data_IF_615802451781
#
_entry.id   IF_615802451781
#
_cell.length_a   1.000
_cell.length_b   1.000
_cell.length_c   1.000
_cell.angle_alpha   90.00
_cell.angle_beta   90.00
_cell.angle_gamma   90.00
#
_symmetry.space_group_name_H-M   'P 1'
#
loop_
_entity.id
_entity.type
_entity.pdbx_description
1 polymer ?
#
# COMPACT_ATOMS: atom_id res chain seq x y z
N UNK A 1 9.77 6.39 13.87
CA UNK A 1 8.24 6.90 14.35
C UNK A 1 8.39 6.53 15.46
N UNK A 2 7.11 7.28 16.43
CA UNK A 2 7.20 6.71 17.84
C UNK A 2 5.89 6.14 17.72
N UNK A 3 5.93 4.80 18.08
CA UNK A 3 4.44 4.05 18.27
C UNK A 3 4.21 3.09 18.60
N UNK A 4 5.15 2.58 19.66
CA UNK A 4 5.27 1.40 21.01
C UNK A 4 4.41 2.19 21.96
N UNK A 5 3.73 1.42 22.75
CA UNK A 5 2.59 1.70 23.90
C UNK A 5 1.46 2.87 23.31
N UNK A 6 1.51 2.72 22.27
CA UNK A 6 -0.06 3.54 21.61
C UNK A 6 -0.97 2.32 21.24
N UNK A 7 -2.67 3.24 21.07
CA UNK A 7 -3.54 2.16 21.10
C UNK A 7 -3.30 1.68 19.79
N UNK A 8 -4.04 -0.26 19.76
CA UNK A 8 -3.52 -0.79 18.68
C UNK A 8 -4.99 -1.02 18.05
N UNK A 9 -5.45 -0.73 17.44
CA UNK A 9 -6.94 -1.41 16.69
C UNK A 9 -7.39 -2.37 16.51
N UNK A 10 -8.47 -3.18 16.70
CA UNK A 10 -9.17 -4.16 16.71
C UNK A 10 -9.67 -4.83 15.81
N UNK A 11 -9.60 -4.06 14.87
CA UNK A 11 -9.76 -3.84 13.04
C UNK A 11 -8.58 -5.30 12.46
N UNK A 12 -7.49 -5.29 13.09
CA UNK A 12 -6.84 -6.32 12.33
C UNK A 12 -7.10 -7.64 12.31
N UNK A 13 -7.41 -8.46 11.32
CA UNK A 13 -7.22 -10.00 11.33
C UNK A 13 -6.33 -10.50 11.02
N UNK A 14 -5.47 -11.28 11.90
CA UNK A 14 -4.01 -11.95 11.18
C UNK A 14 -4.44 -13.47 10.62
N UNK A 15 -4.18 -13.54 9.77
CA UNK A 15 -3.95 -14.92 9.25
C UNK A 15 -3.13 -15.40 8.66
N UNK A 16 -1.60 -14.63 9.09
CA UNK A 16 -0.21 -15.76 9.11
C UNK A 16 -0.66 -17.14 9.49
N UNK A 17 -1.19 -17.88 9.75
CA UNK A 17 -1.08 -19.04 10.65
C UNK A 17 -1.30 -20.37 9.31
N UNK A 18 -1.17 -20.44 8.02
CA UNK A 18 -1.04 -21.69 7.23
C UNK A 18 0.31 -21.50 7.08
N UNK A 19 0.97 -22.73 7.51
CA UNK A 19 2.20 -23.04 7.60
C UNK A 19 3.29 -22.50 6.42
N UNK A 20 4.35 -21.84 6.82
CA UNK A 20 5.46 -21.58 5.78
C UNK A 20 5.79 -22.53 4.65
N UNK A 21 4.82 -22.99 3.52
CA UNK A 21 5.82 -23.35 2.30
C UNK A 21 6.65 -22.30 2.31
N UNK A 22 7.82 -23.10 2.12
CA UNK A 22 9.45 -22.63 1.61
C UNK A 22 9.06 -21.98 0.09
N UNK A 23 8.10 -20.92 -0.22
CA UNK A 23 8.05 -20.40 -1.28
C UNK A 23 9.72 -19.54 -2.08
N UNK A 24 9.99 -20.49 -3.03
CA UNK A 24 10.97 -20.34 -3.86
C UNK A 24 9.90 -18.87 -4.66
N UNK A 25 10.48 -17.57 -4.25
CA UNK A 25 10.02 -16.72 -4.37
C UNK A 25 10.20 -16.22 -5.83
N UNK A 26 8.97 -15.76 -6.51
CA UNK A 26 9.26 -15.01 -7.74
C UNK A 26 9.02 -13.73 -6.91
N UNK A 27 9.80 -12.95 -6.94
CA UNK A 27 10.42 -11.74 -6.55
C UNK A 27 9.32 -10.75 -7.02
N UNK A 28 8.55 -9.67 -6.64
CA UNK A 28 7.88 -8.00 -6.73
C UNK A 28 8.85 -7.43 -8.15
N UNK A 29 9.81 -7.56 -8.73
CA UNK A 29 10.53 -7.53 -9.16
C UNK A 29 10.28 -8.20 -10.55
N UNK A 30 10.11 -9.56 -10.90
CA UNK A 30 9.52 -10.51 -11.69
C UNK A 30 8.24 -10.69 -12.13
N UNK A 31 7.72 -10.00 -11.16
CA UNK A 31 6.09 -9.82 -11.62
C UNK A 31 5.57 -8.35 -12.10
N UNK A 32 6.45 -7.49 -11.72
CA UNK A 32 6.54 -6.19 -12.70
C UNK A 32 7.19 -6.65 -13.66
N UNK A 33 8.26 -7.48 -14.28
CA UNK A 33 8.61 -7.52 -15.36
C UNK A 33 7.82 -8.72 -16.31
N UNK A 34 7.16 -9.47 -15.37
CA UNK A 34 6.18 -10.38 -16.26
C UNK A 34 4.79 -9.32 -16.72
N UNK A 35 4.89 -8.84 -15.95
CA UNK A 35 3.38 -7.21 -16.24
C UNK A 35 3.94 -6.85 -17.33
N UNK A 36 4.76 -6.16 -17.13
CA UNK A 36 5.26 -5.32 -18.57
C UNK A 36 5.67 -5.76 -19.67
N UNK A 37 6.16 -7.34 -19.67
CA UNK A 37 6.35 -8.23 -20.61
C UNK A 37 5.30 -8.48 -21.36
N UNK A 38 4.07 -8.52 -20.59
CA UNK A 38 2.98 -9.00 -20.78
C UNK A 38 2.55 -7.91 -21.87
N UNK A 39 2.28 -6.78 -20.88
CA UNK A 39 1.81 -5.30 -21.80
C UNK A 39 2.41 -4.70 -22.87
N UNK A 40 4.14 -5.22 -22.88
CA UNK A 40 4.30 -4.09 -24.25
C UNK A 40 4.85 -5.44 -24.72
N UNK A 41 5.06 -6.47 -25.00
CA UNK A 41 5.72 -7.45 -25.75
C UNK A 41 5.00 -8.50 -26.22
N UNK A 42 3.45 -8.43 -25.63
CA UNK A 42 2.56 -8.98 -26.26
C UNK A 42 2.40 -10.74 -25.87
N UNK A 43 3.27 -10.93 -25.29
CA UNK A 43 3.21 -12.00 -24.28
C UNK A 43 1.83 -12.85 -24.20
N UNK A 44 0.82 -13.84 -24.38
CA UNK A 44 0.01 -14.26 -24.35
C UNK A 44 -0.29 -14.11 -22.79
N UNK A 45 -1.84 -13.12 -22.63
CA UNK A 45 -2.04 -13.76 -21.12
C UNK A 45 -2.10 -15.16 -20.49
N UNK A 46 -2.88 -15.91 -21.32
CA UNK A 46 -3.28 -17.23 -20.86
C UNK A 46 -1.54 -18.02 -20.89
N UNK A 47 -0.69 -17.74 -21.38
CA UNK A 47 0.68 -18.47 -21.22
C UNK A 47 1.44 -17.89 -19.87
N UNK A 48 1.00 -16.77 -19.52
CA UNK A 48 1.50 -15.87 -18.58
C UNK A 48 1.00 -16.55 -16.81
N UNK A 49 -0.73 -17.05 -17.66
CA UNK A 49 -1.47 -17.19 -16.68
C UNK A 49 -1.47 -18.35 -16.13
N UNK A 50 -1.17 -19.78 -16.92
CA UNK A 50 -0.47 -20.99 -16.84
C UNK A 50 0.87 -21.27 -16.09
N UNK A 51 1.62 -20.42 -16.86
CA UNK A 51 3.45 -20.29 -16.03
C UNK A 51 2.71 -19.94 -14.12
N UNK A 52 1.99 -18.69 -14.13
CA UNK A 52 1.88 -18.58 -12.60
C UNK A 52 0.40 -20.10 -12.27
N UNK A 53 -0.16 -20.81 -12.75
CA UNK A 53 -0.90 -21.62 -12.01
C UNK A 53 -0.09 -23.13 -11.90
N UNK A 54 1.11 -23.21 -12.23
CA UNK A 54 1.96 -24.25 -12.28
C UNK A 54 2.63 -24.33 -10.87
N UNK A 55 2.94 -22.91 -10.73
CA UNK A 55 3.42 -22.29 -9.04
C UNK A 55 2.67 -22.29 -8.06
N UNK A 56 1.19 -22.20 -8.54
CA UNK A 56 0.11 -21.52 -7.27
C UNK A 56 -0.16 -23.27 -7.00
N UNK A 57 -0.62 -24.19 -7.72
CA UNK A 57 -0.86 -25.49 -7.10
C UNK A 57 -0.19 -26.03 -5.66
N UNK A 58 0.44 -25.13 -5.23
CA UNK A 58 1.66 -25.36 -3.96
C UNK A 58 1.10 -24.61 -3.14
N UNK A 59 0.38 -23.24 -3.12
CA UNK A 59 0.03 -22.95 -1.81
C UNK A 59 -1.20 -22.31 -2.02
N UNK A 60 -1.77 -23.40 -0.91
CA UNK A 60 -3.21 -22.91 -0.66
C UNK A 60 -3.59 -21.59 -0.18
N UNK A 61 -4.46 -21.16 -0.03
CA UNK A 61 -4.46 -19.55 1.03
C UNK A 61 -4.90 -20.06 2.44
N UNK A 62 -3.84 -19.47 3.11
CA UNK A 62 -4.82 -19.85 4.67
C UNK A 62 -5.07 -18.42 5.23
N UNK A 63 -6.58 -19.20 5.56
CA UNK A 63 -7.44 -18.35 5.97
C UNK A 63 -7.23 -18.50 7.82
N UNK A 64 -6.31 -19.29 8.37
CA UNK A 64 -6.50 -19.69 9.69
C UNK A 64 -5.83 -18.56 10.35
N UNK A 65 -5.49 -17.95 11.63
CA UNK A 65 -5.25 -17.82 12.55
C UNK A 65 -3.71 -18.50 12.89
N UNK A 66 -2.51 -17.46 13.57
CA UNK A 66 -1.53 -18.61 13.82
C UNK A 66 -1.77 -18.09 15.56
N UNK A 67 -2.05 -19.86 15.52
CA UNK A 67 -2.13 -20.24 16.70
C UNK A 67 -0.80 -19.93 18.05
N UNK A 68 0.58 -19.43 17.34
CA UNK A 68 1.65 -18.85 17.97
C UNK A 68 2.29 -17.99 17.15
N UNK A 69 2.24 -16.83 17.53
CA UNK A 69 3.30 -15.98 16.66
C UNK A 69 4.81 -15.61 17.62
N UNK A 70 5.51 -15.62 16.89
CA UNK A 70 6.68 -15.27 16.93
C UNK A 70 7.24 -13.87 17.46
N UNK A 71 8.31 -13.41 18.26
CA UNK A 71 8.02 -11.94 18.62
C UNK A 71 8.16 -11.17 17.65
N UNK A 72 8.76 -11.36 16.25
CA UNK A 72 8.87 -10.64 15.26
C UNK A 72 7.91 -10.57 14.66
N UNK A 73 6.53 -11.50 15.23
CA UNK A 73 5.59 -11.45 13.85
C UNK A 73 4.37 -10.94 15.16
N UNK A 74 4.50 -10.67 16.36
CA UNK A 74 3.87 -10.14 17.54
C UNK A 74 4.28 -8.33 17.34
N UNK A 75 5.62 -7.98 17.35
CA UNK A 75 5.87 -6.55 17.19
C UNK A 75 5.08 -6.24 15.86
N UNK A 76 5.13 -6.51 14.80
CA UNK A 76 4.47 -6.34 13.40
C UNK A 76 2.99 -6.60 13.43
N UNK A 77 2.23 -6.91 14.17
CA UNK A 77 0.87 -6.83 14.53
C UNK A 77 0.82 -5.91 15.25
N UNK A 78 1.80 -5.66 16.36
CA UNK A 78 1.23 -3.64 17.49
C UNK A 78 1.51 -3.03 16.15
N UNK A 79 2.68 -2.81 15.58
CA UNK A 79 2.87 -1.77 14.49
C UNK A 79 1.83 -1.98 13.75
N UNK A 80 1.64 -2.76 12.61
CA UNK A 80 0.30 -2.54 11.95
C UNK A 80 -1.12 -2.26 12.72
N UNK A 81 -1.17 -2.84 13.74
CA UNK A 81 -2.56 -2.13 14.71
C UNK A 81 -2.39 -0.87 15.40
N UNK A 82 -0.90 -0.49 15.57
CA UNK A 82 -0.80 1.08 15.51
C UNK A 82 -0.98 2.27 15.03
N UNK A 83 -0.84 1.83 13.65
CA UNK A 83 -0.52 3.01 12.49
C UNK A 83 -2.07 2.73 11.85
N UNK A 84 -2.78 1.41 11.85
CA UNK A 84 -4.09 1.85 11.72
C UNK A 84 -4.99 2.14 12.42
N UNK A 85 -4.72 2.07 13.97
CA UNK A 85 -5.61 3.03 14.85
C UNK A 85 -5.47 4.25 14.81
N UNK A 86 -4.37 4.60 14.62
CA UNK A 86 -3.86 6.27 14.06
C UNK A 86 -4.59 6.54 12.84
N UNK A 87 -4.93 6.20 11.79
CA UNK A 87 -5.20 5.97 10.77
C UNK A 87 -6.93 6.43 10.99
N UNK A 88 -7.74 5.86 12.04
CA UNK A 88 -9.32 6.00 12.46
C UNK A 88 -9.51 6.91 13.09
N UNK A 89 -8.26 7.68 14.51
CA UNK A 89 -8.44 8.41 14.91
C UNK A 89 -8.24 9.64 14.11
N UNK A 90 -7.61 9.64 12.90
CA UNK A 90 -7.88 10.91 11.99
C UNK A 90 -8.85 11.02 11.08
N UNK A 91 -9.28 9.50 10.63
CA UNK A 91 -10.44 10.08 9.57
C UNK A 91 -11.80 9.98 10.19
N UNK A 92 -12.31 9.75 11.16
CA UNK A 92 -13.18 9.84 12.59
C UNK A 92 -13.21 11.08 12.35
N UNK A 93 -12.72 12.07 12.80
CA UNK A 93 -12.96 13.26 13.02
C UNK A 93 -12.90 14.27 11.62
N UNK A 94 -12.54 13.99 10.65
CA UNK A 94 -12.66 14.24 8.85
C UNK A 94 -14.11 14.22 9.24
N UNK A 95 -14.45 12.46 8.57
CA UNK A 95 -16.04 12.27 7.98
C UNK A 95 -17.02 13.12 8.86
N UNK A 96 -16.52 13.53 10.62
CA UNK A 96 -17.92 13.60 11.02
C UNK A 96 -17.54 15.31 10.58
N UNK A 97 -16.83 16.06 10.66
CA UNK A 97 -17.17 17.23 9.53
C UNK A 97 -17.50 17.87 8.72
N UNK A 98 -17.08 16.86 7.60
CA UNK A 98 -17.94 16.78 6.12
C UNK A 98 -19.61 16.24 6.20
N UNK A 99 -20.31 16.09 7.94
CA UNK A 99 -21.06 15.28 7.87
C UNK A 99 -21.95 13.69 7.87
N UNK A 100 -20.76 13.27 7.54
CA UNK A 100 -20.31 11.89 7.37
C UNK A 100 -20.06 10.78 8.98
N UNK A 101 -19.87 9.36 8.66
CA UNK A 101 -19.65 8.59 9.53
C UNK A 101 -18.46 7.64 8.76
N UNK A 102 -17.25 7.47 9.67
CA UNK A 102 -16.00 7.13 9.17
C UNK A 102 -16.30 5.44 10.04
N UNK A 103 -16.40 4.86 8.96
CA UNK A 103 -16.50 3.00 9.03
C UNK A 103 -15.01 2.66 8.77
N UNK A 104 -14.34 2.25 9.92
CA UNK A 104 -12.72 1.78 9.35
C UNK A 104 -12.71 0.41 8.56
N UNK A 105 -12.15 0.39 7.68
CA UNK A 105 -11.35 -1.16 7.40
C UNK A 105 -11.47 -2.18 8.11
N UNK A 106 -11.03 -3.22 7.85
CA UNK A 106 -10.28 -4.44 8.33
C UNK A 106 -8.99 -4.50 7.51
N UNK A 107 -8.07 -4.79 8.35
CA UNK A 107 -6.30 -4.71 7.62
C UNK A 107 -6.85 -6.41 8.47
N UNK A 108 -6.24 -6.89 6.98
CA UNK A 108 -6.04 -8.31 6.96
C UNK A 108 -4.35 -9.01 6.51
N UNK A 109 -3.83 -9.48 7.93
CA UNK A 109 -2.32 -9.52 7.52
C UNK A 109 -2.04 -11.26 7.24
N UNK A 110 -1.71 -11.34 6.33
CA UNK A 110 -1.23 -12.80 5.85
C UNK A 110 0.26 -12.93 4.95
N UNK A 111 0.07 -14.45 4.89
CA UNK A 111 1.18 -14.64 4.28
C UNK A 111 1.08 -15.84 3.20
N UNK A 112 1.76 -15.40 2.19
CA UNK A 112 1.85 -15.76 0.85
C UNK A 112 1.04 -15.48 -0.47
N UNK A 113 0.08 -16.31 -0.19
CA UNK A 113 -1.44 -16.24 -0.92
C UNK A 113 -2.90 -15.80 -0.33
N UNK A 114 -3.72 -15.16 -0.41
CA UNK A 114 -4.95 -14.80 0.13
C UNK A 114 -6.29 -14.53 -0.82
N UNK A 115 -7.21 -15.04 -0.34
CA UNK A 115 -8.41 -15.00 -1.34
C UNK A 115 -9.14 -13.71 -0.54
N UNK A 116 -9.22 -12.87 -1.32
CA UNK A 116 -9.99 -11.45 -1.11
C UNK A 116 -11.23 -11.06 -1.80
N UNK A 117 -12.40 -10.47 -1.54
CA UNK A 117 -13.65 -10.31 -2.09
C UNK A 117 -13.31 -9.49 -3.86
N UNK A 118 -11.69 -9.21 -4.45
CA UNK A 118 -11.33 -9.16 -5.34
C UNK A 118 -10.48 -9.76 -6.43
N UNK A 119 -10.53 -11.28 -5.76
CA UNK A 119 -9.92 -12.34 -6.43
C UNK A 119 -8.84 -12.65 -5.20
N UNK A 120 -8.03 -13.77 -5.48
CA UNK A 120 -6.96 -14.19 -5.01
C UNK A 120 -6.03 -13.10 -5.50
N UNK A 121 -5.08 -13.02 -4.38
CA UNK A 121 -3.70 -12.31 -4.19
C UNK A 121 -2.75 -12.98 -3.90
N UNK A 122 -1.81 -12.44 -4.19
CA UNK A 122 -0.26 -13.53 -3.88
C UNK A 122 0.33 -11.88 -3.17
N UNK A 123 1.85 -12.58 -1.89
CA UNK A 123 1.99 -11.57 -1.74
C UNK A 123 3.73 -10.28 -2.52
N UNK A 124 3.90 -11.22 -3.33
CA UNK A 124 4.48 -10.59 -4.38
C UNK A 124 3.75 -8.92 -5.19
N UNK A 125 2.19 -9.23 -4.95
CA UNK A 125 1.65 -8.32 -5.74
C UNK A 125 1.86 -6.50 -4.58
N UNK A 126 2.25 -6.73 -3.76
CA UNK A 126 2.20 -5.56 -2.82
C UNK A 126 0.93 -5.59 -2.09
N UNK A 127 1.00 -5.15 -0.44
CA UNK A 127 -0.39 -4.83 0.03
C UNK A 127 -1.08 -4.04 -1.02
N UNK A 128 -2.53 -4.15 -0.53
CA UNK A 128 -3.63 -3.42 -1.37
C UNK A 128 -5.02 -3.33 -0.59
N UNK A 129 -5.34 -2.99 -0.96
CA UNK A 129 -7.07 -2.05 -0.63
C UNK A 129 -8.05 -3.22 -1.47
N UNK A 130 -9.12 -3.87 -1.09
CA UNK A 130 -10.20 -4.31 -1.95
C UNK A 130 -11.63 -3.77 -1.86
N UNK A 131 -12.02 -3.18 -2.71
CA UNK A 131 -12.95 -2.04 -3.09
C UNK A 131 -14.63 -2.98 -2.39
N UNK A 132 -14.31 -4.15 -2.78
CA UNK A 132 -15.31 -5.55 -2.87
C UNK A 132 -16.18 -5.58 -1.57
N UNK A 133 -14.57 -6.24 -0.79
CA UNK A 133 -14.45 -6.50 0.80
C UNK A 133 -14.38 -5.35 1.94
N UNK A 134 -14.22 -4.15 1.65
CA UNK A 134 -13.28 -3.29 1.97
C UNK A 134 -12.66 -3.10 2.89
N UNK A 135 -11.43 -4.22 2.68
CA UNK A 135 -10.24 -4.54 3.33
C UNK A 135 -8.82 -4.04 2.75
N UNK A 136 -8.16 -3.67 3.76
CA UNK A 136 -6.24 -3.44 3.49
C UNK A 136 -6.12 -5.28 3.89
N UNK A 137 -4.98 -5.54 2.80
CA UNK A 137 -4.33 -6.54 2.90
C UNK A 137 -3.22 -6.45 2.81
N UNK A 138 -2.46 -6.78 3.74
CA UNK A 138 -1.18 -7.27 4.11
C UNK A 138 0.02 -8.38 3.75
N UNK A 139 0.85 -8.44 3.39
CA UNK A 139 1.75 -9.50 4.11
C UNK A 139 3.01 -8.88 4.52
N UNK A 140 3.33 -8.90 5.72
CA UNK A 140 4.74 -8.14 6.41
C UNK A 140 6.01 -8.30 5.70
N UNK A 141 5.78 -10.00 4.97
CA UNK A 141 7.30 -10.12 4.25
C UNK A 141 7.53 -8.96 2.77
N UNK A 142 6.49 -8.00 2.42
CA UNK A 142 6.81 -6.85 1.72
C UNK A 142 7.29 -5.83 2.55
N UNK A 143 8.01 -5.38 3.82
CA UNK A 143 8.13 -4.19 4.40
C UNK A 143 9.67 -4.65 4.10
N UNK A 144 10.36 -6.26 4.18
CA UNK A 144 11.63 -6.91 4.44
C UNK A 144 11.70 -6.49 2.51
N UNK A 145 10.87 -6.41 1.82
CA UNK A 145 11.74 -6.55 0.11
C UNK A 145 11.40 -5.13 -0.03
N UNK A 146 10.95 -4.28 0.47
CA UNK A 146 10.85 -2.62 0.34
C UNK A 146 12.06 -2.21 0.12
N UNK A 147 12.72 -2.73 1.30
CA UNK A 147 14.40 -2.82 1.67
C UNK A 147 15.02 -3.52 0.83
N UNK A 148 14.93 -4.79 0.37
CA UNK A 148 15.99 -5.64 -0.02
C UNK A 148 16.07 -5.34 -1.73
N UNK A 149 14.54 -5.28 -2.73
CA UNK A 149 14.81 -5.39 -3.70
C UNK A 149 14.35 -3.61 -4.36
N UNK A 150 13.88 -2.99 -3.52
CA UNK A 150 13.43 -1.47 -4.02
C UNK A 150 14.83 -0.40 -2.94
N UNK A 151 15.43 -1.05 -2.44
CA UNK A 151 16.60 -0.52 -1.86
C UNK A 151 15.68 0.61 -0.54
N UNK A 152 14.48 0.64 -0.30
CA UNK A 152 14.15 1.61 0.57
C UNK A 152 14.65 1.50 1.79
N UNK A 153 15.36 2.43 2.18
CA UNK A 153 16.25 2.63 3.30
C UNK A 153 15.41 3.23 4.30
N UNK A 154 15.57 3.35 5.61
CA UNK A 154 15.25 3.60 6.84
C UNK A 154 15.94 3.43 7.81
N UNK A 155 16.37 4.47 9.09
CA UNK A 155 17.25 4.52 10.31
C UNK A 155 16.14 4.11 11.61
N UNK A 156 16.32 2.54 11.95
CA UNK A 156 15.89 2.28 12.63
C UNK A 156 16.22 2.11 13.87
N UNK A 157 15.52 2.34 15.39
CA UNK A 157 16.52 2.61 16.40
C UNK A 157 16.55 1.49 16.82
N UNK A 158 18.13 1.47 17.82
CA UNK A 158 18.68 0.50 18.07
C UNK A 158 17.71 -0.69 19.20
N UNK A 159 16.73 0.19 19.63
CA UNK A 159 15.39 -0.74 20.42
C UNK A 159 14.99 -1.86 19.25
N UNK A 160 15.18 -1.57 17.78
CA UNK A 160 13.86 -2.43 16.99
C UNK A 160 15.26 -3.44 16.40
N UNK A 161 15.92 -4.08 16.91
CA UNK A 161 17.09 -5.27 16.31
C UNK A 161 16.33 -5.73 15.83
N UNK A 162 15.28 -6.43 15.33
CA UNK A 162 14.22 -7.45 14.89
C UNK A 162 13.83 -7.00 13.63
N UNK A 163 13.60 -5.90 12.75
CA UNK A 163 13.07 -5.16 11.95
C UNK A 163 14.61 -4.07 11.02
N UNK A 164 15.56 -4.78 11.29
CA UNK A 164 17.06 -3.75 10.99
C UNK A 164 16.92 -4.09 9.59
N UNK A 165 16.33 -5.30 8.78
CA UNK A 165 16.31 -5.69 7.49
C UNK A 165 15.00 -5.68 7.13
N UNK A 166 14.50 -4.49 7.24
CA UNK A 166 12.88 -4.15 6.60
C UNK A 166 12.86 -2.38 5.96
N UNK A 167 12.74 -2.19 5.69
CA UNK A 167 12.02 -0.52 5.04
C UNK A 167 11.98 0.05 6.82
N UNK A 168 11.91 1.49 6.50
CA UNK A 168 12.59 2.41 8.04
C UNK A 168 10.47 2.55 8.66
N UNK A 169 10.42 2.02 9.87
CA UNK A 169 8.81 2.25 10.43
C UNK A 169 7.78 3.61 9.33
N UNK A 170 8.47 4.44 9.27
CA UNK A 170 7.52 5.26 8.82
C UNK A 170 7.51 5.05 7.11
N UNK A 171 8.15 4.57 6.27
CA UNK A 171 8.14 4.00 5.13
C UNK A 171 6.97 3.02 5.11
N UNK A 172 6.74 1.67 5.78
CA UNK A 172 5.79 1.19 6.28
C UNK A 172 4.51 1.64 6.62
N UNK A 173 4.42 2.34 7.11
CA UNK A 173 3.47 3.83 7.70
C UNK A 173 2.76 4.33 6.86
N UNK A 174 3.68 4.60 5.38
CA UNK A 174 2.74 5.22 4.66
C UNK A 174 2.27 4.56 4.06
N UNK A 175 3.07 3.36 3.37
CA UNK A 175 1.95 2.36 2.45
C UNK A 175 0.85 1.95 3.41
N UNK A 176 0.76 1.58 4.64
CA UNK A 176 -0.72 1.34 5.24
C UNK A 176 -1.84 2.03 5.01
N UNK A 177 -1.12 3.80 5.50
CA UNK A 177 -1.99 5.06 5.52
C UNK A 177 -2.76 5.07 3.92
N UNK A 178 -1.83 4.72 3.00
CA UNK A 178 -1.78 4.94 1.42
C UNK A 178 -3.10 3.87 0.52
N UNK A 179 -2.79 2.41 1.56
CA UNK A 179 -4.21 1.97 1.50
C UNK A 179 -5.18 2.10 1.80
N UNK A 180 -5.26 2.67 3.43
CA UNK A 180 -6.40 3.19 3.93
C UNK A 180 -7.08 4.50 3.30
N UNK A 181 -6.09 5.52 2.79
CA UNK A 181 -6.43 6.00 1.42
C UNK A 181 -7.57 5.99 0.49
N UNK A 182 -7.74 4.84 0.02
CA UNK A 182 -8.38 3.94 -1.10
C UNK A 182 -9.38 3.50 -0.48
N UNK A 183 -9.70 3.23 0.90
CA UNK A 183 -10.51 2.97 1.81
C UNK A 183 -11.60 4.22 1.24
N UNK A 184 -10.77 5.38 2.26
CA UNK A 184 -11.55 6.50 2.03
C UNK A 184 -12.06 7.23 1.03
N UNK A 185 -11.46 6.92 -0.50
CA UNK A 185 -11.91 7.61 -1.67
C UNK A 185 -13.34 6.82 -1.71
N UNK A 186 -13.18 4.99 -1.41
CA UNK A 186 -14.48 4.24 -1.52
C UNK A 186 -15.79 4.55 -0.99
N UNK A 187 -15.48 5.27 0.28
CA UNK A 187 -16.36 5.67 1.60
C UNK A 187 -16.88 7.30 0.82
N UNK A 188 -16.20 7.87 -0.32
CA UNK A 188 -16.69 8.80 -0.72
C UNK A 188 -17.41 8.78 -1.79
N UNK A 189 -17.30 7.88 -2.22
CA UNK A 189 -17.91 7.17 -3.71
C UNK A 189 -17.01 7.79 -4.70
N UNK A 190 -15.52 8.34 -4.84
CA UNK A 190 -14.24 8.32 -5.78
C UNK A 190 -14.36 7.41 -6.78
N UNK A 191 -14.40 5.99 -5.85
CA UNK A 191 -13.76 4.87 -6.35
C UNK A 191 -14.69 4.75 -7.16
N UNK A 192 -15.96 4.53 -7.05
CA UNK A 192 -16.93 4.20 -8.02
C UNK A 192 -17.14 4.90 -9.44
N UNK A 193 -16.93 6.45 -9.06
CA UNK A 193 -16.72 7.31 -10.02
C UNK A 193 -16.14 7.60 -11.09
N UNK A 194 -14.34 6.87 -10.80
CA UNK A 194 -13.04 6.18 -11.95
C UNK A 194 -14.01 5.24 -12.48
N UNK A 195 -14.31 4.32 -11.39
CA UNK A 195 -14.85 2.93 -12.06
C UNK A 195 -15.92 3.27 -13.79
N UNK A 196 -16.48 4.04 -13.12
CA UNK A 196 -18.00 4.15 -14.41
C UNK A 196 -16.78 5.58 -15.08
N UNK A 197 -15.96 6.27 -15.11
CA UNK A 197 -15.31 7.25 -16.20
C UNK A 197 -14.40 6.01 -16.80
N UNK A 198 -13.82 4.65 -16.31
CA UNK A 198 -12.65 4.48 -16.80
C UNK A 198 -13.36 3.62 -17.77
N UNK A 199 -14.78 2.67 -17.55
CA UNK A 199 -15.40 2.13 -18.34
C UNK A 199 -16.16 2.62 -19.92
N UNK A 200 -16.40 3.95 -19.72
CA UNK A 200 -16.44 4.53 -20.97
C UNK A 200 -15.17 5.23 -21.53
N UNK A 201 -14.19 5.10 -21.00
CA UNK A 201 -13.27 5.98 -21.77
C UNK A 201 -12.02 4.99 -22.07
N UNK A 202 -11.19 5.18 -23.32
CA UNK A 202 -9.62 4.66 -23.79
C UNK A 202 -9.14 4.14 -22.78
N UNK A 203 -8.30 3.08 -22.79
CA UNK A 203 -7.31 2.75 -22.10
C UNK A 203 -5.82 3.74 -21.16
N UNK A 204 -5.61 4.69 -21.97
CA UNK A 204 -4.91 5.76 -21.90
C UNK A 204 -5.75 6.95 -21.19
N UNK A 205 -6.91 6.88 -21.16
CA UNK A 205 -7.66 7.71 -20.54
C UNK A 205 -8.34 6.97 -18.53
N UNK A 206 -8.49 5.50 -18.67
CA UNK A 206 -8.15 4.79 -17.80
C UNK A 206 -7.38 4.60 -16.55
N UNK A 207 -5.87 4.98 -17.24
CA UNK A 207 -4.72 4.91 -16.74
C UNK A 207 -4.49 6.10 -16.10
N UNK A 208 -4.91 7.63 -16.60
CA UNK A 208 -4.93 8.54 -16.30
C UNK A 208 -5.57 9.01 -14.82
N UNK A 209 -7.05 8.38 -15.13
CA UNK A 209 -7.85 8.44 -13.94
C UNK A 209 -7.11 7.50 -13.08
N UNK A 210 -6.91 6.45 -13.11
CA UNK A 210 -5.66 5.56 -12.16
C UNK A 210 -5.01 6.46 -11.63
N UNK A 211 -3.94 6.92 -11.93
CA UNK A 211 -2.97 7.45 -11.80
C UNK A 211 -3.46 8.80 -11.00
N UNK A 212 -4.19 10.07 -10.90
CA UNK A 212 -4.81 10.52 -10.35
C UNK A 212 -5.65 9.89 -8.84
N UNK A 213 -6.24 8.66 -9.12
CA UNK A 213 -6.96 8.17 -7.65
C UNK A 213 -5.73 7.70 -6.78
N UNK A 214 -4.14 7.66 -7.52
CA UNK A 214 -3.35 6.81 -6.58
C UNK A 214 -2.79 8.20 -6.07
N UNK A 215 -2.56 9.32 -6.54
CA UNK A 215 -1.99 10.25 -5.88
C UNK A 215 -3.02 11.29 -4.93
N UNK A 216 -4.18 10.68 -5.19
CA UNK A 216 -5.22 11.66 -3.78
C UNK A 216 -4.74 10.16 -2.68
N UNK A 217 -4.33 9.00 -2.47
CA UNK A 217 -4.47 8.12 -1.82
C UNK A 217 -2.61 8.66 -1.35
N UNK A 218 -2.15 9.05 -2.14
CA UNK A 218 -0.51 9.76 -1.47
C UNK A 218 -1.14 10.89 -0.44
N UNK A 219 -1.98 11.82 -1.47
CA UNK A 219 -2.08 13.26 -0.64
C UNK A 219 -2.94 12.49 1.12
N UNK A 220 -4.03 11.77 1.14
CA UNK A 220 -4.62 11.23 2.04
C UNK A 220 -3.69 10.26 3.41
N UNK A 221 -2.85 9.53 2.75
CA UNK A 221 -1.31 9.19 3.65
C UNK A 221 -0.73 10.49 4.49
N UNK A 222 -0.70 11.45 3.54
CA UNK A 222 -0.14 12.83 4.07
C UNK A 222 -0.81 14.13 4.66
N UNK A 223 -2.16 13.54 4.67
CA UNK A 223 -3.30 13.99 5.79
C UNK A 223 -3.17 13.37 6.96
N UNK A 224 -3.06 12.24 6.84
CA UNK A 224 -2.72 11.03 8.39
C UNK A 224 -1.72 11.60 9.02
N UNK A 225 -0.50 11.68 8.65
CA UNK A 225 0.50 12.18 8.59
C UNK A 225 0.88 13.26 9.91
N UNK A 226 0.03 14.33 8.82
CA UNK A 226 -0.49 15.36 9.72
C UNK A 226 -1.07 15.90 10.68
N UNK A 227 -2.40 15.25 10.73
CA UNK A 227 -3.07 15.20 11.85
C UNK A 227 -2.62 14.27 13.30
N UNK A 228 -1.80 13.58 12.70
CA UNK A 228 -1.28 12.20 13.96
C UNK A 228 0.14 12.65 14.38
N UNK A 229 0.33 13.54 13.73
CA UNK A 229 1.43 14.54 14.23
C UNK A 229 1.65 15.32 15.43
N UNK A 230 0.04 16.14 15.01
CA UNK A 230 0.11 17.28 15.76
C UNK A 230 -1.04 16.40 17.08
N UNK A 231 -1.22 15.45 17.01
CA UNK A 231 -2.52 14.97 18.56
C UNK A 231 -1.11 14.44 19.04
N UNK A 232 0.06 13.52 18.67
CA UNK A 232 0.74 12.45 19.19
C UNK A 232 2.25 12.67 19.07
N UNK A 233 2.79 14.04 18.28
CA UNK A 233 4.21 13.77 18.45
C UNK A 233 4.86 12.83 17.66
N UNK A 234 4.66 11.88 16.95
CA UNK A 234 4.95 11.18 16.58
C UNK A 234 6.34 10.65 15.66
N UNK A 235 6.45 11.91 15.40
CA UNK A 235 7.33 11.75 14.15
C UNK A 235 8.91 11.95 15.17
N UNK A 236 9.78 10.85 13.97
CA UNK A 236 11.10 11.61 14.37
C UNK A 236 12.03 11.63 13.28
N UNK A 237 13.34 12.18 13.73
CA UNK A 237 14.02 12.69 12.79
C UNK A 237 14.42 11.55 11.79
N UNK A 238 14.12 11.98 10.42
CA UNK A 238 14.64 10.52 8.86
C UNK A 238 13.03 10.34 8.59
N UNK A 239 12.40 10.48 9.20
CA UNK A 239 10.73 9.55 8.86
C UNK A 239 10.31 9.84 7.62
N UNK A 240 10.04 11.42 7.31
CA UNK A 240 9.42 12.23 6.33
C UNK A 240 10.20 11.55 5.07
N UNK A 241 11.67 11.80 5.36
CA UNK A 241 12.47 11.09 4.06
C UNK A 241 12.27 9.72 3.89
N UNK A 242 11.92 8.78 4.65
CA UNK A 242 11.21 7.83 4.19
C UNK A 242 10.31 7.22 3.92
N UNK A 243 9.14 8.10 4.39
CA UNK A 243 8.04 8.37 3.19
C UNK A 243 8.59 8.49 1.61
N UNK A 244 9.17 9.83 1.52
CA UNK A 244 9.53 10.51 0.22
C UNK A 244 10.50 9.40 -0.52
N UNK A 245 11.34 8.52 0.06
CA UNK A 245 12.25 7.58 -0.85
C UNK A 245 11.06 6.59 -0.90
N UNK A 246 10.04 5.88 -0.39
CA UNK A 246 9.30 4.76 -0.82
C UNK A 246 8.26 5.51 -1.52
N UNK A 247 7.98 6.77 -1.38
CA UNK A 247 6.88 7.31 -2.50
C UNK A 247 7.86 7.50 -4.03
N UNK A 248 9.09 7.98 -3.91
CA UNK A 248 9.97 7.80 -5.30
C UNK A 248 10.21 6.27 -5.78
N UNK A 249 10.40 5.27 -4.77
CA UNK A 249 10.57 4.18 -5.88
C UNK A 249 9.60 3.32 -5.79
N UNK A 250 8.12 4.07 -6.00
CA UNK A 250 7.00 2.68 -6.02
C UNK A 250 6.81 3.85 -7.58
N UNK A 251 7.01 4.60 -7.38
CA UNK A 251 6.89 5.78 -8.86
C UNK A 251 7.01 4.77 -10.24
N UNK A 252 5.96 4.86 -10.99
CA UNK A 252 6.14 4.18 -12.30
C UNK A 252 7.18 4.08 -13.46
N UNK A 253 7.75 5.55 -13.32
CA UNK A 253 9.26 5.82 -13.85
C UNK A 253 10.00 5.28 -13.45
N UNK A 254 10.22 5.56 -12.16
CA UNK A 254 10.95 4.61 -11.44
C UNK A 254 11.41 2.84 -11.32
N UNK A 255 9.96 2.49 -11.23
CA UNK A 255 9.73 1.23 -11.61
C UNK A 255 9.88 0.55 -13.45
N UNK A 256 9.89 1.28 -13.90
CA UNK A 256 9.79 0.77 -15.51
C UNK A 256 11.28 0.81 -15.66
N UNK A 257 11.96 2.18 -15.24
CA UNK A 257 13.46 2.43 -15.69
C UNK A 257 14.44 1.27 -15.06
N UNK A 258 13.69 0.76 -13.87
CA UNK A 258 14.65 -0.30 -13.07
C UNK A 258 14.47 -1.99 -14.20
N UNK A 259 13.15 -1.99 -13.99
CA UNK A 259 12.60 -3.11 -14.67
C UNK A 259 13.28 -3.10 -16.41
N UNK A 260 13.16 -2.01 -17.41
CA UNK A 260 13.18 -2.18 -18.49
C UNK A 260 14.34 -1.37 -19.40
N UNK A 261 14.95 -0.07 -18.46
CA UNK A 261 15.67 0.91 -18.73
C UNK A 261 14.93 1.85 -19.41
N UNK A 262 13.27 1.83 -19.35
CA UNK A 262 12.73 2.56 -20.95
C UNK A 262 11.49 3.18 -19.93
N UNK A 263 10.89 4.38 -20.27
CA UNK A 263 9.48 4.68 -19.35
C UNK A 263 8.46 5.10 -20.29
N UNK A 264 7.54 4.58 -20.42
CA UNK A 264 6.19 4.94 -21.03
C UNK A 264 4.85 5.65 -20.42
N UNK A 265 5.40 6.79 -20.45
CA UNK A 265 3.64 7.80 -19.55
C UNK A 265 3.05 7.55 -19.88
N UNK A 266 2.40 7.18 -21.39
CA UNK A 266 1.18 6.60 -20.86
C UNK A 266 0.62 4.75 -20.92
N UNK A 267 1.14 4.43 -20.00
CA UNK A 267 0.74 3.28 -19.61
C UNK A 267 0.98 3.13 -17.90
N UNK A 268 1.56 4.87 -17.36
CA UNK A 268 1.52 4.76 -15.69
C UNK A 268 0.01 4.38 -15.33
N UNK A 269 -0.18 3.97 -13.94
CA UNK A 269 -1.53 3.89 -13.61
C UNK A 269 -1.02 4.19 -12.03
N UNK A 270 0.19 4.37 -11.57
CA UNK A 270 0.26 5.20 -9.90
C UNK A 270 1.03 6.32 -9.73
N UNK A 271 1.53 7.52 -11.86
CA UNK A 271 2.16 8.06 -11.43
C UNK A 271 3.43 7.79 -11.25
N UNK A 272 4.13 9.17 -11.77
CA UNK A 272 5.55 9.47 -11.57
C UNK A 272 5.83 9.67 -9.87
N UNK A 273 7.47 9.63 -9.77
CA UNK A 273 7.93 9.53 -8.27
C UNK A 273 7.98 11.05 -7.66
N UNK A 274 8.05 12.47 -8.84
CA UNK A 274 7.87 13.15 -8.81
C UNK A 274 6.65 13.89 -7.83
N UNK A 275 5.18 13.32 -8.91
CA UNK A 275 4.03 13.42 -8.45
C UNK A 275 3.30 13.02 -7.26
N UNK A 276 4.16 11.57 -7.12
CA UNK A 276 3.77 10.78 -5.70
C UNK A 276 4.23 11.39 -4.44
N UNK A 277 5.44 12.33 -4.29
CA UNK A 277 6.08 12.57 -2.97
C UNK A 277 4.96 14.48 -3.10
N UNK A 278 5.00 14.70 -4.51
CA UNK A 278 4.34 16.19 -4.22
C UNK A 278 2.96 15.91 -3.34
N UNK A 279 2.21 14.88 -3.67
CA UNK A 279 0.71 14.96 -3.29
C UNK A 279 0.95 14.92 -1.84
N UNK A 280 1.92 13.59 -1.39
CA UNK A 280 1.90 13.19 0.14
C UNK A 280 2.34 14.56 0.86
N UNK A 281 3.38 15.56 -0.09
CA UNK A 281 3.78 16.42 1.10
C UNK A 281 2.89 17.67 1.22
N UNK A 282 1.77 17.56 0.10
CA UNK A 282 0.35 18.44 0.01
C UNK A 282 -0.34 18.02 1.27
N UNK A 283 -0.88 16.77 0.96
CA UNK A 283 -1.55 15.79 1.89
C UNK A 283 -0.39 16.41 3.50
N UNK A 284 0.51 16.01 3.73
CA UNK A 284 1.70 16.64 5.03
C UNK A 284 1.51 17.80 5.63
N UNK A 285 1.64 18.76 4.44
CA UNK A 285 1.55 20.02 5.07
C UNK A 285 0.01 21.08 5.24
N UNK A 286 -0.74 20.28 4.83
CA UNK A 286 -2.01 20.81 4.68
C UNK A 286 -2.96 20.59 6.05
N UNK A 287 -3.23 18.99 5.95
CA UNK A 287 -4.35 18.36 6.34
C UNK A 287 -5.51 18.59 6.30
N UNK A 288 -5.55 19.04 5.01
CA UNK A 288 -6.99 19.20 4.75
C UNK A 288 -7.08 18.90 2.99
N UNK A 289 -8.51 17.72 3.64
CA UNK A 289 -9.05 17.17 2.62
C UNK A 289 -9.56 18.02 1.06
N UNK A 290 -9.27 19.49 0.79
CA UNK A 290 -9.83 19.97 -0.19
C UNK A 290 -8.59 20.16 -0.94
N UNK A 291 -7.93 20.51 -0.11
CA UNK A 291 -6.46 20.62 -0.95
C UNK A 291 -5.31 18.84 -1.69
N UNK A 292 -6.67 18.05 -1.62
CA UNK A 292 -5.94 16.87 -2.01
C UNK A 292 -6.89 16.55 -3.12
N UNK A 293 -7.28 17.24 -3.90
CA UNK A 293 -8.53 17.23 -5.36
C UNK A 293 -7.49 16.86 -6.71
N UNK A 294 -7.14 15.81 -6.61
CA UNK A 294 -6.02 15.17 -8.19
C UNK A 294 -6.92 15.46 -9.60
N UNK A 295 -8.04 15.15 -8.96
CA UNK A 295 -8.69 15.10 -10.54
C UNK A 295 -9.13 16.69 -11.44
N UNK A 296 -9.30 17.59 -10.88
CA UNK A 296 -9.37 19.63 -10.68
C UNK A 296 -7.94 19.52 -11.21
N UNK A 297 -6.87 19.33 -10.60
CA UNK A 297 -5.55 19.31 -10.65
C UNK A 297 -4.80 19.23 -11.40
N UNK A 298 -3.74 20.11 -12.64
CA UNK A 298 -2.69 19.66 -13.59
C UNK A 298 -1.69 18.99 -12.73
N UNK A 299 -1.66 17.73 -13.56
CA UNK A 299 -0.61 16.70 -12.61
C UNK A 299 0.39 16.37 -14.46
#
# INVERSE_FOLDING_TARGET
MRWKGRRISTNVEDRRGGGAAKAGGISILGLIVAFVAWKFLGVDPQMAYQATQTVTQQQQPSDQAPEHLTPEQQEASEFVGTVLADTEDTWSPIFKQLGGTYTPPKLVMFSGAIRSGCGTAQAAMGPFYCPADQKVYIDTAFFKEMRQQMGISGEQNQTELSRQDQAGDFAQAYVIAHEVGHHVQNLLGISSQVQQAQAKGSRTQGNQLSVRLELQADCFAGIWANHNEQRTQFLEQGDIEEAMDAAQKIGDDYLQKQATGQVVPDSFTHGTSQQRMHWFQAGLKTGDINQCNTFEANI
#
